data_IF_706509674105
#
_entry.id   IF_706509674105
#
_cell.length_a   1.000
_cell.length_b   1.000
_cell.length_c   1.000
_cell.angle_alpha   90.00
_cell.angle_beta   90.00
_cell.angle_gamma   90.00
#
_symmetry.space_group_name_H-M   'P 1'
#
loop_
_entity.id
_entity.type
_entity.pdbx_description
1 polymer ?
#
# COMPACT_ATOMS: atom_id res chain seq x y z
N UNK A 1 -13.79 -8.75 1.61
CA UNK A 1 -12.89 -8.92 0.63
C UNK A 1 -11.35 -8.34 0.22
N UNK A 2 -10.79 -8.34 0.32
CA UNK A 2 -9.35 -7.15 -0.22
C UNK A 2 -8.70 -7.56 -1.45
N UNK A 3 -8.29 -6.13 -1.74
CA UNK A 3 -7.77 -6.37 -3.11
C UNK A 3 -6.57 -5.74 -3.03
N UNK A 4 -5.37 -5.96 -4.01
CA UNK A 4 -3.80 -5.56 -4.15
C UNK A 4 -3.59 -4.50 -5.08
N UNK A 5 -2.88 -3.41 -4.85
CA UNK A 5 -2.21 -2.68 -5.40
C UNK A 5 -1.32 -1.84 -5.44
N UNK A 6 -0.30 -1.09 -5.89
CA UNK A 6 0.80 -0.47 -5.95
C UNK A 6 0.55 1.34 -5.66
N UNK A 7 0.76 1.70 -4.60
CA UNK A 7 0.63 3.15 -4.27
C UNK A 7 1.47 3.99 -5.40
N UNK A 8 0.44 4.82 -6.21
CA UNK A 8 1.08 6.07 -7.42
C UNK A 8 1.56 7.07 -6.49
N UNK A 9 0.61 7.41 -5.57
CA UNK A 9 1.09 8.92 -5.30
C UNK A 9 0.47 9.11 -3.34
N UNK A 10 0.27 10.15 -3.17
CA UNK A 10 0.10 10.24 -1.89
C UNK A 10 -0.49 12.02 -1.95
N UNK A 11 -1.69 12.26 -1.45
CA UNK A 11 -2.14 13.85 -0.64
C UNK A 11 -3.24 13.66 0.27
N UNK A 12 -2.36 14.49 1.01
CA UNK A 12 -3.03 14.88 2.58
C UNK A 12 -3.07 13.42 3.09
N UNK A 13 -4.07 12.84 3.43
CA UNK A 13 -4.35 11.95 4.60
C UNK A 13 -4.66 10.95 2.92
N UNK A 14 -4.86 10.84 2.14
CA UNK A 14 -5.51 9.95 0.90
C UNK A 14 -4.02 9.83 -0.31
N UNK A 15 -3.86 8.51 -0.05
CA UNK A 15 -3.20 7.25 -1.24
C UNK A 15 -3.78 6.94 -2.08
N UNK A 16 -3.10 7.28 -3.20
CA UNK A 16 -3.61 6.66 -5.00
C UNK A 16 -3.07 5.12 -5.44
N UNK A 17 -3.96 4.64 -5.10
CA UNK A 17 -3.67 3.46 -5.57
C UNK A 17 -3.55 2.81 -7.27
N UNK A 18 -3.29 1.99 -7.39
CA UNK A 18 -3.33 1.09 -9.13
C UNK A 18 -2.97 -0.14 -8.18
N UNK A 19 -4.49 -0.44 -9.09
CA UNK A 19 -4.78 -1.81 -9.01
C UNK A 19 -4.37 -3.19 -9.83
N UNK A 20 -3.65 -3.80 -8.89
CA UNK A 20 -2.88 -5.40 -9.97
C UNK A 20 -4.47 -6.01 -11.07
N UNK A 21 -5.25 -5.95 -10.75
CA UNK A 21 -6.20 -6.31 -11.45
C UNK A 21 -6.46 -5.42 -12.74
N UNK A 22 -6.27 -4.18 -12.64
CA UNK A 22 -6.63 -3.03 -13.97
C UNK A 22 -5.83 -2.64 -14.57
N UNK A 23 -5.00 -3.49 -15.21
CA UNK A 23 -4.21 -3.21 -16.27
C UNK A 23 -3.92 -2.30 -17.40
N UNK A 24 -5.13 -1.88 -17.45
CA UNK A 24 -5.63 -0.74 -18.25
C UNK A 24 -5.64 0.72 -17.77
N UNK A 25 -5.92 1.08 -16.86
CA UNK A 25 -6.06 2.13 -16.04
C UNK A 25 -5.04 3.00 -16.34
N UNK A 26 -4.74 4.05 -16.59
CA UNK A 26 -4.22 5.07 -16.52
C UNK A 26 -3.55 6.06 -15.75
N UNK A 27 -4.10 5.54 -14.26
CA UNK A 27 -3.96 6.18 -13.31
C UNK A 27 -4.62 5.06 -11.63
N UNK A 28 -4.62 6.10 -10.71
CA UNK A 28 -5.06 5.16 -9.49
C UNK A 28 -6.22 5.64 -8.93
N UNK A 29 -6.95 4.92 -7.65
CA UNK A 29 -8.02 4.75 -7.07
C UNK A 29 -7.61 6.07 -5.87
N UNK A 30 -8.31 7.21 -5.31
CA UNK A 30 -7.48 7.63 -4.37
C UNK A 30 -8.58 7.05 -2.87
N UNK A 31 -7.43 6.71 -1.99
CA UNK A 31 -8.48 6.19 -0.86
C UNK A 31 -7.91 7.07 0.76
N UNK A 32 -8.66 6.89 1.66
CA UNK A 32 -8.17 7.01 3.02
C UNK A 32 -6.90 5.55 2.94
N UNK A 33 -6.04 6.00 4.04
CA UNK A 33 -5.16 5.47 4.57
C UNK A 33 -5.24 5.18 5.93
N UNK A 34 -5.16 4.07 6.32
CA UNK A 34 -4.94 3.81 7.62
C UNK A 34 -3.86 2.47 8.41
N UNK A 35 -3.02 2.89 9.11
CA UNK A 35 -1.98 2.12 9.52
C UNK A 35 -2.21 1.23 10.51
N UNK A 36 -2.07 0.05 10.32
CA UNK A 36 -2.17 -1.01 11.23
C UNK A 36 -1.50 -0.23 13.13
N UNK A 37 -0.87 0.91 13.08
CA UNK A 37 -0.42 1.05 14.71
C UNK A 37 -0.99 2.40 15.15
N UNK A 38 -2.14 3.00 14.04
CA UNK A 38 -2.77 4.24 14.08
C UNK A 38 -2.16 5.52 14.11
N UNK A 39 -2.45 6.33 14.55
CA UNK A 39 -2.24 8.03 13.64
C UNK A 39 -1.08 8.92 14.02
N UNK A 40 -0.85 8.20 15.48
CA UNK A 40 0.68 8.76 16.16
C UNK A 40 1.47 9.28 15.03
N UNK A 41 2.09 7.58 14.64
CA UNK A 41 3.72 7.49 14.78
C UNK A 41 3.72 7.61 12.59
N UNK A 42 2.56 8.25 12.22
CA UNK A 42 2.68 7.53 10.94
C UNK A 42 2.79 8.42 9.91
N UNK A 43 3.74 8.02 9.17
CA UNK A 43 4.21 8.59 7.48
C UNK A 43 3.56 7.83 6.24
N UNK A 44 3.18 8.90 5.62
CA UNK A 44 1.99 8.90 4.46
C UNK A 44 3.28 7.37 3.37
N UNK A 45 2.51 6.39 2.98
CA UNK A 45 3.20 5.03 1.97
C UNK A 45 4.32 5.98 1.14
N UNK A 46 5.18 5.27 0.87
CA UNK A 46 6.02 5.78 -0.31
C UNK A 46 5.79 5.30 -1.61
N UNK A 47 5.80 5.70 -2.73
CA UNK A 47 5.10 5.40 -3.93
C UNK A 47 5.88 4.01 -4.53
N UNK A 48 5.11 3.38 -5.50
CA UNK A 48 5.93 2.27 -5.30
C UNK A 48 5.37 0.95 -4.16
N UNK A 49 4.93 1.06 -3.18
CA UNK A 49 5.01 0.53 -1.81
C UNK A 49 3.35 -0.25 -2.22
N UNK A 50 3.30 -1.88 -1.82
CA UNK A 50 2.01 -2.79 -2.23
C UNK A 50 1.50 -2.31 -0.70
N UNK A 51 0.24 -2.25 -1.16
CA UNK A 51 -1.07 -2.28 0.34
C UNK A 51 -2.04 -2.99 -0.58
N UNK A 52 -3.02 -3.51 0.73
CA UNK A 52 -4.51 -4.08 0.22
C UNK A 52 -5.60 -2.82 0.42
N UNK A 53 -6.33 -2.63 -0.45
CA UNK A 53 -7.89 -1.91 -0.18
C UNK A 53 -8.61 -3.18 0.53
N UNK A 54 -9.35 -2.57 2.17
CA UNK A 54 -10.23 -3.20 2.85
C UNK A 54 -11.71 -2.77 2.16
N UNK A 55 -12.72 -3.39 1.66
CA UNK A 55 -13.83 -2.53 1.92
C UNK A 55 -14.70 -3.08 2.40
N UNK A 56 -15.31 -2.58 3.37
CA UNK A 56 -15.70 -2.90 4.77
C UNK A 56 -17.85 -3.00 4.24
N UNK A 57 -17.81 -2.66 3.47
CA UNK A 57 -19.64 -1.90 3.56
C UNK A 57 -20.10 -2.01 1.80
N UNK A 58 -19.23 -2.30 0.95
CA UNK A 58 -19.95 -3.15 -0.23
C UNK A 58 -20.16 -1.68 -1.23
N UNK A 59 -19.47 -0.60 -0.26
CA UNK A 59 -19.13 0.73 -1.12
C UNK A 59 -17.75 0.83 -1.38
N UNK A 60 -17.37 1.18 -2.38
CA UNK A 60 -15.94 1.42 -3.00
C UNK A 60 -15.49 2.51 -2.47
N UNK A 61 -16.09 3.51 -2.61
CA UNK A 61 -15.87 4.66 -1.89
C UNK A 61 -15.44 4.81 -0.94
N UNK A 62 -15.79 4.05 0.15
CA UNK A 62 -15.34 3.84 1.21
C UNK A 62 -14.09 2.84 1.88
N UNK A 63 -13.48 2.58 0.90
CA UNK A 63 -12.61 1.72 1.08
C UNK A 63 -11.12 2.18 1.13
N UNK A 64 -10.65 1.59 2.35
CA UNK A 64 -9.73 1.82 3.23
C UNK A 64 -8.26 1.32 2.81
N UNK A 65 -7.73 1.93 2.51
CA UNK A 65 -6.44 1.23 2.50
C UNK A 65 -5.56 0.97 3.76
N UNK A 66 -5.13 -0.43 3.54
CA UNK A 66 -4.28 -0.77 4.64
C UNK A 66 -3.51 -1.69 4.45
N UNK A 67 -2.48 -1.41 5.25
CA UNK A 67 -0.45 -1.86 5.29
C UNK A 67 0.05 -1.41 4.17
N UNK A 68 1.39 -1.62 4.65
CA UNK A 68 2.28 -1.84 3.85
C UNK A 68 3.17 -3.24 3.46
N UNK A 69 2.27 -4.05 2.58
CA UNK A 69 2.90 -5.21 2.13
C UNK A 69 4.06 -5.53 1.88
N UNK A 70 5.13 -5.67 3.02
CA UNK A 70 6.72 -5.87 2.89
C UNK A 70 6.71 -6.87 1.94
N UNK A 71 7.14 -6.60 0.52
CA UNK A 71 8.43 -7.58 -0.26
C UNK A 71 9.55 -7.51 0.08
N UNK A 72 10.36 -9.14 -0.63
CA UNK A 72 11.76 -8.80 -0.32
C UNK A 72 12.15 -8.21 -1.75
N UNK A 73 13.36 -7.40 -1.13
CA UNK A 73 14.12 -6.44 -2.24
C UNK A 73 13.96 -5.24 -1.71
N UNK A 74 12.94 -5.16 -0.55
CA UNK A 74 12.76 -3.80 -0.15
C UNK A 74 13.72 -2.76 0.10
N UNK A 75 14.22 -1.30 0.50
CA UNK A 75 15.31 -0.91 0.74
C UNK A 75 16.31 -0.88 1.83
N UNK A 76 15.83 -1.69 2.36
CA UNK A 76 16.82 -1.90 3.73
C UNK A 76 17.23 -3.24 2.84
N UNK A 77 18.71 -3.43 2.68
CA UNK A 77 19.23 -3.71 1.67
C UNK A 77 20.12 -5.54 2.72
N UNK A 78 20.25 -4.89 4.12
CA UNK A 78 20.49 -6.07 5.15
C UNK A 78 19.39 -6.60 5.44
N UNK A 79 18.14 -6.83 5.47
CA UNK A 79 17.00 -7.62 5.39
C UNK A 79 16.23 -7.78 4.65
N UNK A 80 16.39 -7.60 3.50
CA UNK A 80 15.80 -7.58 1.70
C UNK A 80 15.50 -8.98 1.34
N UNK A 81 16.88 -9.71 1.91
CA UNK A 81 16.53 -10.84 1.49
C UNK A 81 17.00 -12.14 2.45
N UNK A 82 16.78 -12.96 2.35
CA UNK A 82 17.76 -14.47 3.38
C UNK A 82 18.73 -14.41 2.71
N UNK A 83 19.12 -14.59 1.54
CA UNK A 83 21.08 -14.26 0.93
C UNK A 83 21.73 -13.20 1.33
N UNK A 84 21.56 -12.52 1.85
CA UNK A 84 22.19 -11.56 1.98
C UNK A 84 22.37 -11.57 3.69
N UNK A 85 21.93 -12.11 4.52
CA UNK A 85 22.75 -12.64 5.93
C UNK A 85 24.27 -13.34 5.83
N UNK A 86 24.74 -12.90 6.11
CA UNK A 86 26.08 -14.06 5.95
C UNK A 86 26.09 -14.88 7.08
N UNK A 87 25.94 -16.08 6.96
CA UNK A 87 26.44 -17.52 8.19
C UNK A 87 27.66 -17.16 9.02
#
# INVERSE_FOLDING_TARGET
MSFVGSIVGTQGEQVEVAFDIDKSAAGGNSYGFAPATGNLMYCMPQKGTKTALYIGNGDEAQGIATGCIRTNGSTCEGTGSPEKFPV
#
